data_IF_367907790028
#
_entry.id   IF_367907790028
#
_cell.length_a   1.000
_cell.length_b   1.000
_cell.length_c   1.000
_cell.angle_alpha   90.00
_cell.angle_beta   90.00
_cell.angle_gamma   90.00
#
_symmetry.space_group_name_H-M   'P 1'
#
loop_
_entity.id
_entity.type
_entity.pdbx_description
1 polymer ?
#
# COMPACT_ATOMS: atom_id res chain seq x y z
N UNK A 1 -38.06 20.43 13.90
CA UNK A 1 -37.80 19.40 13.64
C UNK A 1 -36.50 19.46 12.58
N UNK A 2 -35.32 18.78 12.75
CA UNK A 2 -33.99 19.22 12.70
C UNK A 2 -33.38 18.23 12.23
N UNK A 3 -34.12 17.36 11.47
CA UNK A 3 -32.75 15.95 11.04
C UNK A 3 -31.59 16.32 10.36
N UNK A 4 -30.53 16.45 10.64
CA UNK A 4 -29.17 17.02 9.69
C UNK A 4 -28.85 15.96 9.26
N UNK A 5 -27.88 15.55 7.80
CA UNK A 5 -27.39 14.61 7.47
C UNK A 5 -26.34 13.87 7.96
N UNK A 6 -26.53 13.21 9.01
CA UNK A 6 -25.34 12.15 9.87
C UNK A 6 -25.00 10.88 9.57
N UNK A 7 -25.60 10.95 8.09
CA UNK A 7 -25.62 9.35 7.13
C UNK A 7 -23.78 9.46 6.66
N UNK A 8 -23.40 10.60 6.51
CA UNK A 8 -21.50 10.41 5.72
C UNK A 8 -20.87 9.93 6.44
N UNK A 9 -20.86 9.41 7.44
CA UNK A 9 -19.76 8.21 8.15
C UNK A 9 -20.54 7.18 8.64
N UNK A 10 -21.76 6.94 9.04
CA UNK A 10 -21.96 5.57 9.43
C UNK A 10 -21.82 4.48 8.38
N UNK A 11 -21.67 4.40 7.04
CA UNK A 11 -21.22 4.06 6.11
C UNK A 11 -19.92 3.30 5.59
N UNK A 12 -18.88 4.26 6.80
CA UNK A 12 -17.33 3.94 6.59
C UNK A 12 -17.05 2.59 7.10
N UNK A 13 -16.79 1.81 5.89
CA UNK A 13 -16.08 0.44 6.59
C UNK A 13 -14.50 0.67 7.38
N UNK A 14 -14.14 0.49 8.73
CA UNK A 14 -12.95 0.83 9.14
C UNK A 14 -11.62 0.66 8.15
N UNK A 15 -10.95 1.50 8.29
CA UNK A 15 -9.83 1.93 6.55
C UNK A 15 -8.91 -0.22 6.82
N UNK A 16 -9.01 -0.62 6.29
CA UNK A 16 -8.21 -1.72 6.09
C UNK A 16 -6.62 -1.01 5.89
N UNK A 17 -5.52 -2.70 6.10
CA UNK A 17 -4.00 -1.78 6.24
C UNK A 17 -3.95 -1.64 4.72
N UNK A 18 -4.47 -1.95 3.61
CA UNK A 18 -4.33 -1.97 2.42
C UNK A 18 -4.68 -0.39 1.57
N UNK A 19 -5.75 0.37 2.65
CA UNK A 19 -6.10 1.41 2.53
C UNK A 19 -5.33 2.51 2.95
N UNK A 20 -4.93 2.33 4.50
CA UNK A 20 -4.04 2.71 5.35
C UNK A 20 -2.80 3.04 4.22
N UNK A 21 -2.15 1.86 3.74
CA UNK A 21 -0.91 1.58 2.74
C UNK A 21 -1.32 2.63 1.59
N UNK A 22 -2.44 2.29 1.04
CA UNK A 22 -2.84 3.61 -0.45
C UNK A 22 -2.41 4.64 -0.23
N UNK A 23 -3.53 5.12 0.78
CA UNK A 23 -3.22 6.54 1.16
C UNK A 23 -2.03 7.14 1.66
N UNK A 24 -1.17 6.50 2.41
CA UNK A 24 0.06 6.83 2.68
C UNK A 24 0.80 6.62 1.34
N UNK A 25 1.03 5.86 0.06
CA UNK A 25 1.36 5.60 -0.80
C UNK A 25 1.27 7.48 -1.58
N UNK A 26 -0.67 7.45 -1.52
CA UNK A 26 -0.52 8.93 -2.33
C UNK A 26 -0.10 9.98 -2.22
N UNK A 27 -0.08 10.28 -0.23
CA UNK A 27 0.58 11.04 -0.09
C UNK A 27 2.37 11.73 -0.46
N UNK A 28 3.10 10.19 -0.22
CA UNK A 28 4.08 10.22 -0.31
C UNK A 28 4.39 10.64 -1.97
N UNK A 29 3.89 10.09 -2.84
CA UNK A 29 3.86 9.88 -4.06
C UNK A 29 3.21 11.95 -4.66
N UNK A 30 3.02 12.55 -4.28
CA UNK A 30 2.51 14.42 -4.47
C UNK A 30 3.15 14.97 -3.75
N UNK A 31 3.67 14.55 -2.47
CA UNK A 31 4.94 15.06 -2.16
C UNK A 31 6.84 14.83 -3.05
N UNK A 32 6.42 14.28 -3.87
CA UNK A 32 8.00 13.64 -4.25
C UNK A 32 8.02 13.27 -5.57
N UNK A 33 7.43 14.50 -6.19
CA UNK A 33 7.94 14.76 -7.98
C UNK A 33 9.41 14.74 -8.90
N UNK A 34 10.09 14.18 -7.88
CA UNK A 34 11.63 14.06 -8.15
C UNK A 34 11.98 13.28 -8.61
N UNK A 35 12.71 12.48 -9.79
CA UNK A 35 12.65 11.43 -10.65
C UNK A 35 13.45 10.24 -9.89
N UNK A 36 14.29 10.82 -8.50
CA UNK A 36 15.11 10.06 -8.18
C UNK A 36 14.46 9.29 -6.83
N UNK A 37 12.96 10.10 -6.54
CA UNK A 37 12.60 9.39 -5.53
C UNK A 37 11.59 8.16 -6.08
N UNK A 38 10.87 8.21 -7.25
CA UNK A 38 10.71 8.02 -7.84
C UNK A 38 11.06 6.27 -7.85
N UNK A 39 12.21 6.26 -8.99
CA UNK A 39 13.30 5.19 -8.80
C UNK A 39 13.90 4.50 -7.46
N UNK A 40 14.02 5.37 -6.35
CA UNK A 40 14.50 4.87 -5.05
C UNK A 40 12.77 3.67 -4.57
N UNK A 41 11.78 4.56 -4.79
CA UNK A 41 10.87 3.38 -4.40
C UNK A 41 10.71 2.36 -5.24
N UNK A 42 10.61 2.45 -6.29
CA UNK A 42 10.63 1.49 -6.99
C UNK A 42 11.71 0.04 -6.89
N UNK A 43 12.68 0.97 -6.67
CA UNK A 43 13.96 -0.39 -6.11
C UNK A 43 14.04 -0.83 -4.94
N UNK A 44 13.05 -0.02 -3.77
CA UNK A 44 12.65 -0.70 -2.72
C UNK A 44 11.28 -1.75 -2.74
N UNK A 45 10.49 -1.26 -3.80
CA UNK A 45 9.50 -2.47 -3.93
C UNK A 45 9.50 -3.92 -4.14
N UNK A 46 10.80 -3.56 -5.63
CA UNK A 46 11.47 -5.05 -6.54
C UNK A 46 11.59 -5.41 -5.34
N UNK A 47 12.73 -4.80 -4.44
CA UNK A 47 13.78 -5.63 -3.33
C UNK A 47 12.31 -6.34 -2.49
N UNK A 48 11.26 -5.90 -1.98
CA UNK A 48 10.36 -6.35 -1.18
C UNK A 48 9.79 -7.46 -1.94
N UNK A 49 9.55 -7.25 -3.16
CA UNK A 49 8.80 -8.24 -3.75
C UNK A 49 9.25 -9.54 -3.95
N UNK A 50 10.75 -9.70 -4.12
CA UNK A 50 11.59 -10.95 -4.50
C UNK A 50 11.67 -11.21 -2.97
N UNK A 51 11.92 -10.28 -1.81
CA UNK A 51 11.70 -10.95 -0.75
C UNK A 51 10.23 -12.05 -0.49
N UNK A 52 9.12 -11.56 -0.46
CA UNK A 52 7.93 -12.04 -0.84
C UNK A 52 8.08 -13.19 -1.40
N UNK A 53 8.46 -13.51 -2.93
CA UNK A 53 9.13 -14.80 -3.73
C UNK A 53 9.64 -15.65 -2.88
N UNK A 54 10.80 -14.63 -2.29
CA UNK A 54 11.67 -16.09 -1.39
C UNK A 54 11.02 -16.75 -0.44
N UNK A 55 10.16 -15.79 -0.15
CA UNK A 55 9.28 -16.58 1.44
C UNK A 55 8.16 -17.40 0.70
N UNK A 56 7.74 -17.15 0.14
CA UNK A 56 6.37 -18.05 -0.97
C UNK A 56 7.60 -19.25 -1.52
N UNK A 57 8.31 -19.34 -1.90
CA UNK A 57 9.51 -20.15 -2.58
C UNK A 57 9.83 -21.32 -1.58
N UNK A 58 10.25 -20.49 -0.06
CA UNK A 58 10.38 -21.70 0.68
C UNK A 58 9.37 -22.33 1.47
N UNK A 59 8.53 -21.40 1.64
CA UNK A 59 7.17 -22.13 2.47
C UNK A 59 6.63 -23.37 1.42
N UNK A 60 6.98 -23.08 0.35
CA UNK A 60 6.56 -24.55 -0.85
C UNK A 60 7.63 -25.07 -1.34
N UNK A 61 8.78 -25.70 -0.62
CA UNK A 61 9.56 -26.94 -0.81
C UNK A 61 10.29 -26.39 -2.22
N UNK A 62 9.98 -25.36 -2.68
CA UNK A 62 10.63 -25.55 -4.42
C UNK A 62 11.48 -24.46 -4.14
N UNK A 63 13.18 -24.48 -4.59
CA UNK A 63 13.67 -23.32 -5.02
C UNK A 63 13.42 -22.48 -5.96
N UNK A 64 13.79 -21.40 -5.60
CA UNK A 64 13.37 -19.89 -6.99
C UNK A 64 14.46 -20.70 -7.67
N UNK A 65 13.88 -19.95 -9.32
CA UNK A 65 15.17 -20.03 -10.47
C UNK A 65 15.99 -18.89 -10.20
#
# INVERSE_FOLDING_TARGET
MTGGPVGRRADLIRLSVNEIRRLLSKLAHAVRHETEHVLHWSRRRRRHQHRARLSQYRRRGHRPP
#
